data_IF_512949078022
#
_entry.id   IF_512949078022
#
_cell.length_a   1.000
_cell.length_b   1.000
_cell.length_c   1.000
_cell.angle_alpha   90.00
_cell.angle_beta   90.00
_cell.angle_gamma   90.00
#
_symmetry.space_group_name_H-M   'P 1'
#
loop_
_entity.id
_entity.type
_entity.pdbx_description
1 polymer ?
#
# COMPACT_ATOMS: atom_id res chain seq x y z
N UNK A 1 -3.02 -11.00 -22.21
CA UNK A 1 -2.23 -10.41 -20.72
C UNK A 1 -2.85 -10.70 -19.78
N UNK A 2 -2.34 -11.55 -18.73
CA UNK A 2 -3.31 -11.62 -17.51
C UNK A 2 -3.58 -10.56 -17.00
N UNK A 3 -4.88 -10.03 -16.98
CA UNK A 3 -5.91 -9.30 -16.44
C UNK A 3 -4.85 -8.97 -14.72
N UNK A 4 -4.61 -8.32 -14.00
CA UNK A 4 -3.61 -8.05 -13.32
C UNK A 4 -4.61 -8.00 -11.71
N UNK A 5 -4.87 -8.41 -10.59
CA UNK A 5 -5.74 -8.41 -9.66
C UNK A 5 -5.76 -7.39 -8.97
N UNK A 6 -7.01 -6.34 -8.49
CA UNK A 6 -6.74 -5.16 -8.05
C UNK A 6 -7.06 -5.01 -6.69
N UNK A 7 -7.38 -4.04 -6.20
CA UNK A 7 -7.54 -3.73 -4.59
C UNK A 7 -8.43 -2.46 -4.71
N UNK A 8 -9.53 -2.68 -4.49
CA UNK A 8 -10.46 -1.40 -4.87
C UNK A 8 -10.53 -0.41 -2.89
N UNK A 9 -10.63 0.55 -2.89
CA UNK A 9 -10.56 1.49 -2.15
C UNK A 9 -11.51 2.36 -2.13
N UNK A 10 -12.54 2.25 -3.25
CA UNK A 10 -13.43 3.24 -2.96
C UNK A 10 -14.54 2.30 -4.37
N UNK A 11 -16.01 2.53 -3.99
CA UNK A 11 -17.07 1.94 -4.85
C UNK A 11 -17.15 2.64 -6.16
N UNK A 12 -17.09 3.35 -6.20
CA UNK A 12 -16.85 4.21 -7.48
C UNK A 12 -15.78 3.89 -8.46
N UNK A 13 -14.80 3.25 -7.99
CA UNK A 13 -13.95 2.29 -9.38
C UNK A 13 -14.42 1.33 -9.66
N UNK A 14 -15.16 0.17 -8.27
CA UNK A 14 -15.70 -0.70 -9.46
C UNK A 14 -17.14 -0.30 -9.85
N UNK A 15 -17.73 0.62 -9.74
CA UNK A 15 -18.98 1.19 -10.60
C UNK A 15 -18.56 1.66 -11.48
N UNK A 16 -17.80 2.27 -12.28
CA UNK A 16 -17.61 2.55 -13.01
C UNK A 16 -16.98 1.37 -14.42
N UNK A 17 -17.01 0.26 -13.89
CA UNK A 17 -16.34 -1.06 -14.69
C UNK A 17 -16.96 -1.41 -15.44
N UNK A 18 -16.94 -1.31 -17.07
CA UNK A 18 -18.40 -1.79 -17.95
C UNK A 18 -18.45 -3.01 -17.72
N UNK A 19 -18.17 -3.94 -16.64
CA UNK A 19 -18.48 -5.52 -17.03
C UNK A 19 -19.36 -5.33 -15.16
N UNK A 20 -19.07 -4.02 -14.72
CA UNK A 20 -20.00 -4.38 -13.34
C UNK A 20 -21.14 -4.31 -13.40
N UNK A 21 -22.36 -5.20 -12.44
CA UNK A 21 -23.68 -5.23 -12.54
C UNK A 21 -24.24 -5.02 -11.42
N UNK A 22 -24.78 -4.10 -11.63
CA UNK A 22 -25.71 -4.64 -10.02
C UNK A 22 -27.41 -4.93 -9.73
N UNK A 23 -27.80 -5.44 -10.62
CA UNK A 23 -28.79 -6.36 -10.57
C UNK A 23 -28.28 -8.34 -10.84
N UNK A 24 -27.09 -7.77 -11.16
CA UNK A 24 -26.82 -9.61 -11.10
C UNK A 24 -26.11 -10.20 -10.07
N UNK A 25 -26.78 -11.59 -10.01
CA UNK A 25 -26.25 -12.10 -8.92
C UNK A 25 -25.16 -13.46 -8.74
N UNK A 26 -24.55 -13.73 -8.04
CA UNK A 26 -23.59 -14.84 -8.01
C UNK A 26 -23.48 -15.76 -6.68
N UNK A 27 -22.95 -17.10 -6.96
CA UNK A 27 -23.06 -18.21 -6.53
C UNK A 27 -22.06 -19.18 -6.78
N UNK A 28 -21.85 -20.12 -5.92
CA UNK A 28 -20.98 -21.19 -6.13
C UNK A 28 -21.00 -21.19 -8.03
N UNK A 29 -21.92 -21.94 -8.13
CA UNK A 29 -22.65 -22.43 -9.32
C UNK A 29 -22.41 -21.80 -10.73
N UNK A 30 -22.47 -20.42 -10.64
CA UNK A 30 -21.73 -19.65 -11.81
C UNK A 30 -21.32 -18.61 -11.49
N UNK A 31 -19.94 -18.60 -10.34
CA UNK A 31 -18.97 -18.22 -10.09
C UNK A 31 -17.54 -18.60 -11.59
N UNK A 32 -17.44 -17.37 -12.06
CA UNK A 32 -16.10 -17.73 -13.05
C UNK A 32 -14.47 -17.31 -12.26
N UNK A 33 -14.21 -15.94 -11.70
CA UNK A 33 -13.08 -15.94 -11.41
C UNK A 33 -13.34 -14.47 -10.34
N UNK A 34 -11.86 -14.45 -10.03
CA UNK A 34 -12.15 -13.18 -8.94
C UNK A 34 -11.21 -11.70 -10.29
N UNK A 35 -11.92 -10.53 -10.00
CA UNK A 35 -11.19 -9.36 -10.05
C UNK A 35 -9.72 -9.32 -8.93
N UNK A 36 -10.91 -9.08 -7.82
CA UNK A 36 -10.03 -8.06 -7.02
C UNK A 36 -10.60 -8.42 -5.61
N UNK A 37 -10.17 -7.54 -4.58
CA UNK A 37 -10.37 -7.44 -3.34
C UNK A 37 -10.79 -6.01 -2.89
N UNK A 38 -12.51 -6.07 -2.08
CA UNK A 38 -12.49 -4.65 -1.78
C UNK A 38 -12.20 -4.44 -0.19
N UNK A 39 -12.21 -3.13 0.01
CA UNK A 39 -12.09 -2.39 1.59
C UNK A 39 -12.47 -1.16 1.28
N UNK A 40 -13.67 -0.85 1.57
CA UNK A 40 -14.51 0.78 0.78
C UNK A 40 -15.08 0.96 2.30
N UNK A 41 -15.11 2.78 2.46
CA UNK A 41 -15.07 3.27 3.39
C UNK A 41 -17.00 3.66 3.56
N UNK A 42 -17.69 3.17 2.39
CA UNK A 42 -19.21 3.01 2.14
C UNK A 42 -19.95 1.93 2.38
N UNK A 43 -20.80 1.42 2.64
CA UNK A 43 -21.86 0.27 2.58
C UNK A 43 -22.24 -0.21 1.20
N UNK A 44 -21.70 -1.37 0.61
CA UNK A 44 -22.49 -1.55 -0.77
C UNK A 44 -22.98 -2.75 -0.25
N UNK A 45 -24.20 -3.15 -1.29
CA UNK A 45 -25.08 -4.49 -1.28
C UNK A 45 -24.47 -5.65 -1.70
N UNK A 46 -24.48 -6.73 -0.78
CA UNK A 46 -24.17 -8.05 -1.17
C UNK A 46 -25.16 -8.70 -2.34
N UNK A 47 -24.09 -9.02 -3.28
CA UNK A 47 -25.49 -9.86 -4.68
C UNK A 47 -24.38 -11.62 -4.29
N UNK A 48 -24.64 -11.80 -3.53
CA UNK A 48 -24.86 -13.59 -3.24
C UNK A 48 -25.91 -13.85 -2.97
N UNK A 49 -26.04 -15.09 -3.85
CA UNK A 49 -27.38 -15.93 -3.47
C UNK A 49 -26.59 -17.07 -2.90
N UNK A 50 -27.45 -17.26 -1.86
CA UNK A 50 -27.56 -18.40 -1.17
C UNK A 50 -29.13 -19.45 -1.24
N UNK A 51 -28.99 -20.28 -0.47
CA UNK A 51 -29.92 -21.19 -0.36
C UNK A 51 -31.40 -20.22 0.32
N UNK A 52 -31.45 -19.52 1.00
CA UNK A 52 -32.39 -18.88 1.52
C UNK A 52 -32.64 -17.74 0.53
N UNK A 53 -32.19 -17.38 -0.17
CA UNK A 53 -32.65 -16.36 -1.75
C UNK A 53 -30.94 -15.28 -1.62
N UNK A 54 -31.15 -14.05 -2.12
CA UNK A 54 -29.82 -13.27 -2.14
C UNK A 54 -29.96 -12.42 -0.63
N UNK A 55 -28.14 -12.71 -0.70
CA UNK A 55 -27.89 -12.14 1.07
C UNK A 55 -28.42 -10.49 1.02
N UNK A 56 -28.20 -9.70 0.07
CA UNK A 56 -28.43 -8.38 0.54
C UNK A 56 -28.25 -7.26 1.67
N UNK A 57 -27.06 -7.94 2.28
CA UNK A 57 -26.57 -6.86 3.59
C UNK A 57 -25.55 -6.11 3.24
N UNK A 58 -25.46 -5.44 3.88
CA UNK A 58 -24.45 -4.05 3.50
C UNK A 58 -22.75 -4.70 4.06
N UNK A 59 -22.04 -4.48 3.30
CA UNK A 59 -20.61 -4.89 3.48
C UNK A 59 -19.72 -4.27 2.91
N UNK A 60 -19.02 -3.61 3.94
CA UNK A 60 -17.98 -2.94 3.35
C UNK A 60 -16.51 -3.75 2.96
N UNK A 61 -16.43 -4.51 2.63
CA UNK A 61 -15.02 -5.75 2.59
C UNK A 61 -15.29 -6.88 2.10
N UNK A 62 -14.84 -7.49 1.30
CA UNK A 62 -15.18 -8.35 0.34
C UNK A 62 -14.29 -8.64 -1.38
N UNK A 63 -14.92 -8.90 -1.75
CA UNK A 63 -14.40 -9.29 -3.40
C UNK A 63 -15.44 -9.08 -4.77
N UNK A 64 -14.66 -8.72 -5.54
CA UNK A 64 -15.42 -8.45 -6.66
C UNK A 64 -14.90 -9.82 -7.62
N UNK A 65 -16.10 -10.58 -8.08
CA UNK A 65 -16.46 -11.57 -8.76
C UNK A 65 -16.56 -11.28 -10.03
N UNK A 66 -16.56 -12.17 -11.00
CA UNK A 66 -17.00 -12.35 -12.43
C UNK A 66 -17.68 -13.90 -12.74
N UNK A 67 -18.79 -13.94 -12.82
CA UNK A 67 -19.92 -14.82 -13.50
C UNK A 67 -19.51 -15.59 -14.77
N UNK A 68 -20.18 -16.52 -14.78
CA UNK A 68 -19.58 -17.11 -16.64
C UNK A 68 -20.04 -16.60 -17.41
N UNK A 69 -20.95 -15.89 -17.63
CA UNK A 69 -21.40 -14.82 -18.02
C UNK A 69 -20.57 -13.47 -18.50
N UNK A 70 -19.57 -13.24 -17.85
CA UNK A 70 -18.52 -12.11 -18.11
C UNK A 70 -19.09 -10.60 -16.96
N UNK A 71 -19.78 -11.59 -16.49
CA UNK A 71 -20.68 -10.08 -15.35
C UNK A 71 -19.77 -9.70 -14.10
N UNK A 72 -19.36 -8.69 -14.08
CA UNK A 72 -19.12 -8.51 -12.42
C UNK A 72 -19.57 -8.03 -11.34
N UNK A 73 -19.54 -8.35 -10.13
CA UNK A 73 -20.62 -8.47 -8.77
C UNK A 73 -19.76 -8.61 -7.46
N UNK A 74 -20.47 -7.99 -6.42
CA UNK A 74 -20.49 -8.01 -5.03
C UNK A 74 -20.29 -8.92 -4.30
N UNK A 75 -19.01 -9.54 -3.87
CA UNK A 75 -19.20 -10.61 -2.73
C UNK A 75 -18.83 -10.13 -1.51
N UNK A 76 -19.53 -10.09 -0.67
CA UNK A 76 -19.47 -9.88 0.74
C UNK A 76 -18.41 -10.92 1.53
N UNK A 77 -17.17 -10.21 2.30
CA UNK A 77 -16.76 -11.18 3.05
C UNK A 77 -17.15 -12.08 4.05
N UNK A 78 -18.12 -11.69 4.38
CA UNK A 78 -19.30 -12.59 5.61
C UNK A 78 -19.40 -13.94 4.37
N UNK A 79 -19.96 -13.16 3.10
CA UNK A 79 -21.02 -14.47 2.51
C UNK A 79 -20.10 -15.10 1.65
N UNK A 80 -18.86 -14.91 1.08
CA UNK A 80 -17.53 -15.62 1.03
C UNK A 80 -17.38 -16.14 1.49
N UNK A 81 -17.49 -16.01 3.31
CA UNK A 81 -16.81 -17.59 3.91
C UNK A 81 -17.85 -18.58 4.55
N UNK A 82 -19.50 -18.16 4.24
CA UNK A 82 -20.32 -18.90 4.76
C UNK A 82 -21.04 -19.55 3.42
N UNK A 83 -21.28 -19.06 2.12
CA UNK A 83 -21.59 -19.51 0.55
C UNK A 83 -20.40 -19.93 -0.41
N UNK A 84 -19.62 -19.60 -0.14
CA UNK A 84 -18.07 -19.96 -1.00
C UNK A 84 -17.10 -21.11 -0.33
N UNK A 85 -17.15 -21.50 1.05
CA UNK A 85 -16.72 -21.63 1.77
C UNK A 85 -15.66 -23.60 1.14
N UNK A 86 -17.07 -24.38 0.73
CA UNK A 86 -16.53 -25.14 0.45
C UNK A 86 -15.63 -25.51 -1.16
N UNK A 87 -16.07 -23.96 -2.04
CA UNK A 87 -15.61 -23.92 -3.74
C UNK A 87 -14.36 -23.71 -3.74
N UNK A 88 -13.64 -25.02 -4.14
CA UNK A 88 -12.29 -25.20 -4.37
C UNK A 88 -11.74 -23.93 -5.60
N UNK A 89 -12.60 -23.76 -6.35
CA UNK A 89 -12.20 -22.97 -7.85
C UNK A 89 -11.92 -21.01 -6.66
N UNK A 90 -13.31 -21.09 -5.66
CA UNK A 90 -12.72 -19.34 -5.60
C UNK A 90 -12.15 -19.47 -4.21
N UNK A 91 -11.81 -20.65 -3.56
CA UNK A 91 -10.54 -20.40 -2.52
C UNK A 91 -9.39 -20.36 -3.36
N UNK A 92 -9.33 -20.94 -4.99
CA UNK A 92 -7.83 -21.32 -5.32
C UNK A 92 -7.60 -19.29 -5.70
N UNK A 93 -9.06 -18.86 -6.11
CA UNK A 93 -8.88 -17.34 -6.52
C UNK A 93 -8.66 -16.74 -5.61
N UNK A 94 -8.90 -16.49 -4.33
CA UNK A 94 -9.16 -15.79 -3.48
C UNK A 94 -7.28 -15.33 -3.31
N UNK A 95 -6.54 -16.84 -3.11
CA UNK A 95 -5.12 -17.10 -2.66
C UNK A 95 -4.53 -16.37 -4.29
N UNK A 96 -4.84 -16.63 -5.13
CA UNK A 96 -4.30 -15.47 -6.63
C UNK A 96 -4.18 -14.03 -6.26
N UNK A 97 -5.34 -14.09 -6.09
CA UNK A 97 -5.54 -12.52 -6.13
C UNK A 97 -4.71 -11.68 -4.80
N UNK A 98 -5.30 -12.06 -3.80
CA UNK A 98 -4.26 -11.77 -2.69
C UNK A 98 -2.42 -11.90 -3.15
N UNK A 99 -2.40 -12.65 -3.58
CA UNK A 99 -0.81 -13.00 -3.52
C UNK A 99 -0.64 -12.29 -4.72
N UNK A 100 -1.18 -11.58 -5.39
CA UNK A 100 -0.56 -10.54 -6.48
C UNK A 100 -0.57 -9.17 -5.60
N UNK A 101 -2.19 -8.87 -5.02
CA UNK A 101 -2.08 -7.57 -4.63
C UNK A 101 -0.83 -7.61 -3.80
N UNK A 102 -0.18 -8.43 -2.53
CA UNK A 102 0.47 -8.13 -1.33
C UNK A 102 1.71 -7.68 -2.27
N UNK A 103 2.18 -9.32 -3.70
CA UNK A 103 2.96 -8.23 -4.02
C UNK A 103 3.24 -7.09 -5.06
N UNK A 104 2.27 -6.43 -5.09
CA UNK A 104 2.16 -5.05 -5.60
C UNK A 104 2.76 -3.96 -4.85
N UNK A 105 1.54 -3.95 -3.65
CA UNK A 105 2.20 -3.50 -2.30
C UNK A 105 3.65 -3.64 -1.75
N UNK A 106 4.53 -4.82 -1.87
CA UNK A 106 5.83 -5.18 -1.80
C UNK A 106 6.31 -4.38 -2.56
N UNK A 107 6.60 -4.20 -3.90
CA UNK A 107 7.59 -3.67 -4.78
C UNK A 107 7.19 -1.97 -4.64
N UNK A 108 5.76 -1.60 -4.41
CA UNK A 108 6.01 -0.33 -4.00
C UNK A 108 6.63 0.36 -2.75
N UNK A 109 6.37 -0.40 -1.99
CA UNK A 109 7.12 -0.24 -0.98
C UNK A 109 8.58 0.04 -0.60
N UNK A 110 9.14 -1.23 -1.52
CA UNK A 110 10.63 -1.32 -2.05
C UNK A 110 11.11 -0.11 -3.10
N UNK A 111 10.30 0.25 -3.88
CA UNK A 111 10.26 1.82 -4.54
C UNK A 111 10.43 3.09 -3.78
N UNK A 112 9.66 2.71 -3.07
CA UNK A 112 9.58 4.16 -1.71
C UNK A 112 11.29 3.56 -1.04
N UNK A 113 11.47 2.92 -0.29
CA UNK A 113 12.56 2.64 -0.05
C UNK A 113 13.90 3.17 -0.70
N UNK A 114 13.80 2.77 -1.69
CA UNK A 114 14.88 3.01 -2.61
C UNK A 114 15.10 4.83 -3.00
N UNK A 115 13.97 5.67 -3.30
CA UNK A 115 13.65 6.70 -3.10
C UNK A 115 14.17 7.26 -1.89
N UNK A 116 13.87 6.83 -0.74
CA UNK A 116 14.32 7.35 0.64
C UNK A 116 15.67 7.50 0.85
N UNK A 117 16.38 6.55 0.71
CA UNK A 117 17.78 6.00 0.48
C UNK A 117 18.66 6.83 0.05
N UNK A 118 17.83 7.12 -1.28
CA UNK A 118 18.67 8.53 -2.10
C UNK A 118 18.95 9.87 -1.52
N UNK A 119 17.67 10.12 -1.39
CA UNK A 119 17.56 11.30 -0.36
C UNK A 119 18.36 11.16 1.10
N UNK A 120 18.28 10.70 2.08
CA UNK A 120 18.88 10.31 2.89
C UNK A 120 20.67 10.63 2.59
N UNK A 121 21.00 9.73 1.54
CA UNK A 121 22.21 9.50 0.63
C UNK A 121 22.65 11.19 0.69
N UNK A 122 22.38 12.17 -0.21
CA UNK A 122 22.36 13.19 -0.49
C UNK A 122 22.26 14.41 0.87
N UNK A 123 21.01 14.19 1.21
CA UNK A 123 21.45 14.93 2.71
C UNK A 123 22.72 14.44 3.99
N UNK A 124 23.22 13.33 3.83
CA UNK A 124 24.26 13.20 4.52
C UNK A 124 25.86 13.85 3.33
N UNK A 125 25.50 13.66 2.51
CA UNK A 125 26.75 14.28 1.74
C UNK A 125 26.95 15.79 1.68
N UNK A 126 25.44 16.41 1.64
CA UNK A 126 25.55 18.21 1.92
C UNK A 126 26.04 18.57 3.47
N UNK A 127 25.39 17.51 4.49
CA UNK A 127 26.08 17.73 6.04
C UNK A 127 27.77 17.11 5.86
N UNK A 128 28.09 16.86 5.49
CA UNK A 128 29.72 16.74 5.19
C UNK A 128 30.06 18.07 4.89
N UNK A 129 30.03 17.93 3.60
CA UNK A 129 30.60 19.13 2.98
C UNK A 129 30.23 20.40 4.27
N UNK A 130 29.02 20.52 4.55
CA UNK A 130 28.94 22.01 5.49
C UNK A 130 30.02 21.65 6.97
N UNK A 131 30.44 20.40 7.13
CA UNK A 131 31.13 20.09 8.48
C UNK A 131 32.63 20.56 7.96
N UNK A 132 33.17 20.16 6.79
CA UNK A 132 34.29 20.54 6.15
C UNK A 132 34.53 21.90 5.92
N UNK A 133 33.52 22.65 5.49
CA UNK A 133 33.56 24.37 4.88
C UNK A 133 33.68 24.98 6.32
N UNK A 134 32.97 24.37 7.48
CA UNK A 134 33.11 24.76 8.62
C UNK A 134 34.51 25.01 9.48
N UNK A 135 35.12 23.76 9.44
CA UNK A 135 36.29 23.88 9.75
C UNK A 135 37.27 24.54 9.48
N UNK A 136 37.34 24.58 7.95
CA UNK A 136 38.07 25.74 7.05
C UNK A 136 38.09 27.43 7.60
N UNK A 137 36.62 27.18 7.87
CA UNK A 137 36.30 28.44 8.56
C UNK A 137 36.99 28.97 9.82
N UNK A 138 36.54 27.90 10.65
CA UNK A 138 37.60 27.88 11.78
C UNK A 138 38.73 28.06 12.27
N UNK A 139 39.18 27.08 11.03
CA UNK A 139 40.87 27.03 11.31
C UNK A 139 41.70 28.63 10.41
N UNK A 140 40.72 29.17 9.80
CA UNK A 140 41.13 30.63 9.18
C UNK A 140 40.80 31.30 10.40
N UNK A 141 39.66 31.53 11.29
CA UNK A 141 39.41 32.62 12.71
C UNK A 141 40.60 32.28 13.43
N UNK A 142 41.02 30.58 13.24
CA UNK A 142 42.32 30.58 14.73
C UNK A 142 43.76 31.23 14.02
N UNK A 143 43.76 31.09 12.52
CA UNK A 143 45.08 32.06 12.16
C UNK A 143 44.95 33.02 12.33
N UNK A 144 44.03 34.20 12.11
CA UNK A 144 43.99 35.38 12.42
C UNK A 144 44.17 35.76 14.18
N UNK A 145 43.81 34.98 14.98
CA UNK A 145 43.88 35.25 16.53
C UNK A 145 45.77 35.49 16.75
N UNK A 146 45.37 36.29 17.76
CA UNK A 146 46.44 36.64 18.48
C UNK A 146 47.21 35.62 19.42
N UNK A 147 48.42 34.96 19.73
CA UNK A 147 48.55 34.04 20.44
C UNK A 147 47.92 34.03 21.68
N UNK A 148 47.92 35.47 22.83
CA UNK A 148 47.41 35.30 23.79
C UNK A 148 45.89 34.95 24.00
N UNK A 149 45.31 35.36 22.56
CA UNK A 149 43.90 34.63 22.63
C UNK A 149 43.88 33.12 22.27
N UNK A 150 45.11 32.62 21.12
CA UNK A 150 44.53 31.31 21.63
C UNK A 150 44.97 30.49 22.87
N UNK A 151 46.28 30.67 23.59
CA UNK A 151 46.39 30.24 24.68
C UNK A 151 45.54 30.07 25.37
N UNK A 152 44.55 31.24 25.88
CA UNK A 152 43.40 31.45 26.66
C UNK A 152 41.96 30.45 26.13
N UNK A 153 42.07 30.38 24.80
CA UNK A 153 40.65 29.27 24.53
C UNK A 153 41.59 27.78 24.85
N UNK A 154 42.30 27.93 24.42
CA UNK A 154 43.01 26.26 24.51
C UNK A 154 43.08 25.83 26.16
N UNK A 155 43.50 26.66 26.76
CA UNK A 155 43.15 26.70 28.23
C UNK A 155 41.89 26.24 28.72
N UNK A 156 40.81 27.36 28.51
CA UNK A 156 39.63 27.01 28.33
C UNK A 156 38.81 25.58 28.04
N UNK A 157 38.95 25.51 26.86
CA UNK A 157 38.81 23.84 26.75
C UNK A 157 39.12 22.75 27.70
N UNK A 158 40.66 23.16 27.96
CA UNK A 158 40.96 21.91 28.82
C UNK A 158 40.35 21.84 30.43
N UNK A 159 39.70 22.78 30.72
CA UNK A 159 39.43 22.76 31.84
C UNK A 159 37.93 22.94 32.14
N UNK A 160 37.28 22.67 31.24
CA UNK A 160 36.02 23.07 30.49
C UNK A 160 35.32 21.46 30.57
N UNK A 161 35.34 20.85 30.95
CA UNK A 161 34.87 18.83 30.87
C UNK A 161 34.62 19.20 32.28
#
# INVERSE_FOLDING_TARGET
MAEKSEFFSSFVDIEKRPHYSPECEISPENFHTLVGEYRLDEDVICQVKGHKGICYQKHRSGWLGVTNDGLEVLIGGHCARNYFKADKSFALERKRVRKEIDRKIALYKLEEYRKNKMSISDELSCLRQEIIDTRVKLDQVHKHFPNAVLSFIDSAQKTGS
#
